data_IF_112452269355
#
_entry.id   IF_112452269355
#
_cell.length_a   1.000
_cell.length_b   1.000
_cell.length_c   1.000
_cell.angle_alpha   90.00
_cell.angle_beta   90.00
_cell.angle_gamma   90.00
#
_symmetry.space_group_name_H-M   'P 1'
#
loop_
_entity.id
_entity.type
_entity.pdbx_description
1 polymer ?
#
# COMPACT_ATOMS: atom_id res chain seq x y z
N UNK A 1 13.20 16.32 8.57
CA UNK A 1 12.20 15.67 10.46
C UNK A 1 11.25 15.01 10.23
N UNK A 2 10.50 15.48 8.91
CA UNK A 2 9.12 14.59 9.04
C UNK A 2 9.24 12.99 8.96
N UNK A 3 10.12 12.33 8.71
CA UNK A 3 9.56 11.05 8.06
C UNK A 3 10.40 9.98 9.45
N UNK A 4 10.89 10.60 10.46
CA UNK A 4 10.59 10.06 11.76
C UNK A 4 9.40 9.83 12.56
N UNK A 5 8.57 11.15 12.21
CA UNK A 5 7.33 10.14 13.22
C UNK A 5 6.49 9.59 12.24
N UNK A 6 6.50 9.80 11.49
CA UNK A 6 5.45 8.64 10.57
C UNK A 6 5.95 7.18 10.24
N UNK A 7 7.35 6.89 10.85
CA UNK A 7 7.48 5.87 10.92
C UNK A 7 7.13 5.30 12.14
N UNK A 8 7.35 5.68 13.35
CA UNK A 8 6.86 5.38 14.54
C UNK A 8 5.50 5.11 14.69
N UNK A 9 4.54 6.40 14.16
CA UNK A 9 2.80 6.12 14.29
C UNK A 9 2.31 5.17 13.09
N UNK A 10 3.38 4.70 12.23
CA UNK A 10 3.11 3.04 11.41
C UNK A 10 3.44 2.05 12.32
N UNK A 11 4.26 1.91 12.51
CA UNK A 11 5.19 0.93 13.69
C UNK A 11 3.97 0.91 15.02
N UNK A 12 3.68 2.03 15.20
CA UNK A 12 2.39 1.35 16.51
C UNK A 12 1.27 1.15 15.97
N UNK A 13 0.36 1.89 15.39
CA UNK A 13 -0.22 1.24 14.24
C UNK A 13 -0.51 0.19 14.00
N UNK A 14 0.48 -1.00 13.43
CA UNK A 14 1.38 -1.95 13.38
C UNK A 14 1.37 -2.32 14.97
N UNK A 15 1.90 -1.98 15.48
CA UNK A 15 1.77 -2.99 16.94
C UNK A 15 0.74 -3.11 17.73
N UNK A 16 -0.30 -2.51 17.11
CA UNK A 16 -1.30 -2.57 18.20
C UNK A 16 -2.36 -3.72 16.93
N UNK A 17 -2.52 -4.20 16.21
CA UNK A 17 -2.11 -5.50 15.31
C UNK A 17 -0.91 -6.45 16.07
N UNK A 18 -0.83 -6.91 17.33
CA UNK A 18 -0.16 -7.48 17.74
C UNK A 18 -0.14 -9.11 16.61
N UNK A 19 0.70 -9.73 17.10
CA UNK A 19 1.32 -11.17 15.64
C UNK A 19 0.43 -11.96 16.31
N UNK A 20 -0.58 -12.06 16.15
CA UNK A 20 -1.79 -13.40 16.99
C UNK A 20 -1.10 -14.57 15.43
N UNK A 21 -1.30 -15.75 15.79
CA UNK A 21 -0.73 -16.79 15.24
C UNK A 21 -2.38 -17.44 14.94
N UNK A 22 -2.66 -16.38 13.33
CA UNK A 22 -3.57 -16.34 12.67
C UNK A 22 -3.44 -17.33 11.68
N UNK A 23 -2.76 -17.55 10.67
CA UNK A 23 -2.09 -18.39 9.85
C UNK A 23 -1.99 -17.85 8.49
N UNK A 24 -2.05 -15.74 9.20
CA UNK A 24 -1.81 -15.15 7.92
C UNK A 24 -0.19 -15.04 7.48
N UNK A 25 0.36 -14.92 6.20
CA UNK A 25 1.92 -15.16 5.90
C UNK A 25 2.43 -13.57 5.91
N UNK A 26 1.37 -12.59 5.67
CA UNK A 26 1.38 -10.96 5.62
C UNK A 26 1.36 -9.98 6.81
N UNK A 27 1.84 -9.09 6.79
CA UNK A 27 1.70 -8.10 8.02
C UNK A 27 0.40 -7.16 7.71
N UNK A 28 1.37 -6.64 6.41
CA UNK A 28 0.55 -5.58 5.18
C UNK A 28 0.34 -6.05 4.02
N UNK A 29 -0.91 -6.06 3.23
CA UNK A 29 -0.79 -5.65 1.85
C UNK A 29 -1.26 -4.54 1.47
N UNK A 30 0.27 -4.05 0.53
CA UNK A 30 0.06 -2.48 0.07
C UNK A 30 -0.57 -2.24 -0.93
N UNK A 31 -1.70 -1.60 -1.36
CA UNK A 31 -2.45 -0.88 -2.91
C UNK A 31 -2.07 0.30 -2.58
N UNK A 32 -1.80 0.96 -3.96
CA UNK A 32 -1.04 1.88 -4.43
C UNK A 32 -1.93 2.75 -5.94
N UNK A 33 -2.62 3.62 -6.20
CA UNK A 33 -2.45 4.17 -7.63
C UNK A 33 -1.66 4.51 -8.46
N UNK A 34 -1.39 3.41 -9.19
CA UNK A 34 -0.39 3.38 -10.48
C UNK A 34 -0.23 4.53 -11.51
N UNK A 35 -0.53 5.27 -11.64
CA UNK A 35 -1.08 6.31 -12.32
C UNK A 35 0.01 7.05 -11.99
N UNK A 36 -0.35 7.49 -10.81
CA UNK A 36 0.78 8.78 -9.99
C UNK A 36 2.20 8.63 -10.17
N UNK A 37 2.64 6.94 -10.21
CA UNK A 37 3.64 6.63 -10.11
C UNK A 37 5.35 6.60 -10.46
N UNK A 38 4.77 7.47 -11.79
CA UNK A 38 6.03 8.47 -12.60
C UNK A 38 6.77 9.22 -12.03
N UNK A 39 8.09 9.07 -11.62
CA UNK A 39 9.04 9.71 -11.24
C UNK A 39 8.51 10.66 -9.73
N UNK A 40 7.46 10.56 -9.44
CA UNK A 40 7.06 11.00 -7.74
C UNK A 40 7.64 10.74 -6.34
N UNK A 41 7.23 11.10 -5.60
CA UNK A 41 8.11 10.79 -4.37
C UNK A 41 7.10 9.52 -3.50
N UNK A 42 6.20 9.27 -4.20
CA UNK A 42 5.33 7.86 -4.39
C UNK A 42 6.07 6.41 -4.57
N UNK A 43 6.47 7.27 -5.48
CA UNK A 43 7.67 5.78 -6.12
C UNK A 43 8.78 5.48 -5.08
N UNK A 44 9.65 6.51 -4.53
CA UNK A 44 10.72 6.37 -3.78
C UNK A 44 9.79 5.68 -2.76
N UNK A 45 8.88 6.29 -2.34
CA UNK A 45 8.51 6.11 -0.71
C UNK A 45 8.16 4.46 -0.75
N UNK A 46 7.19 4.09 -1.94
CA UNK A 46 6.82 2.82 -2.20
C UNK A 46 8.43 1.80 -2.15
N UNK A 47 8.97 2.02 -2.84
CA UNK A 47 10.27 1.33 -2.89
C UNK A 47 11.45 1.22 -1.98
N UNK A 48 11.17 2.22 -1.18
CA UNK A 48 12.86 2.48 -0.40
C UNK A 48 12.33 2.80 0.90
N UNK A 49 11.53 3.59 0.97
CA UNK A 49 10.97 4.30 2.66
C UNK A 49 10.75 3.08 3.73
N UNK A 50 9.67 2.75 3.01
CA UNK A 50 7.74 2.04 3.35
C UNK A 50 9.04 0.42 3.75
N UNK A 51 9.77 0.27 3.01
CA UNK A 51 10.49 -1.02 3.05
C UNK A 51 11.49 -1.24 4.11
N UNK A 52 12.21 -0.09 4.04
CA UNK A 52 13.41 0.24 5.24
C UNK A 52 12.81 0.87 7.03
N UNK A 53 11.53 1.17 6.53
CA UNK A 53 11.30 0.99 7.89
C UNK A 53 10.42 -0.07 8.74
N UNK A 54 9.76 -0.64 7.39
CA UNK A 54 8.46 -1.65 7.95
C UNK A 54 9.11 -3.08 8.09
N UNK A 55 10.24 -3.31 6.75
CA UNK A 55 10.64 -4.71 6.74
C UNK A 55 12.22 -4.50 7.73
N UNK A 56 12.77 -3.83 7.35
CA UNK A 56 14.58 -4.00 7.86
C UNK A 56 14.27 -3.05 9.49
N UNK A 57 13.63 -2.42 9.92
CA UNK A 57 13.79 -1.30 10.99
C UNK A 57 12.82 -2.51 12.36
N UNK A 58 11.85 -2.72 11.40
CA UNK A 58 10.38 -3.29 12.24
C UNK A 58 10.16 -4.85 12.14
N UNK A 59 11.18 -5.25 11.37
CA UNK A 59 11.04 -6.78 10.91
C UNK A 59 9.62 -7.41 10.37
N UNK A 60 8.54 -6.35 9.69
CA UNK A 60 7.18 -7.13 8.78
C UNK A 60 7.20 -7.63 7.85
N UNK A 61 6.63 -8.30 7.56
CA UNK A 61 6.56 -8.79 5.94
C UNK A 61 5.46 -7.87 5.41
N UNK A 62 5.59 -7.22 4.29
CA UNK A 62 4.68 -6.73 3.60
C UNK A 62 4.36 -6.99 2.02
N UNK A 63 3.31 -7.32 1.36
CA UNK A 63 3.26 -7.41 0.50
C UNK A 63 2.88 -5.96 -0.72
N UNK A 64 3.64 -6.62 -1.90
CA UNK A 64 3.85 -4.76 -2.39
C UNK A 64 3.43 -5.53 -3.81
N UNK A 65 2.09 -4.98 -4.29
CA UNK A 65 2.03 -5.17 -5.65
C UNK A 65 2.99 -4.22 -6.58
N UNK A 66 3.20 -5.09 -7.77
CA UNK A 66 4.37 -4.45 -8.74
C UNK A 66 5.92 -5.45 -8.28
N UNK A 67 6.36 -5.73 -7.14
CA UNK A 67 7.25 -6.51 -6.38
C UNK A 67 7.13 -7.69 -5.95
N UNK A 68 6.34 -8.04 -5.32
CA UNK A 68 6.32 -9.52 -5.09
C UNK A 68 5.21 -10.10 -5.80
N UNK A 69 4.62 -9.74 -7.15
CA UNK A 69 3.62 -10.50 -7.59
C UNK A 69 4.05 -11.47 -8.18
N UNK A 70 2.87 -13.07 -8.07
CA UNK A 70 3.74 -14.15 -9.04
C UNK A 70 3.06 -13.72 -10.59
N UNK A 71 4.01 -14.23 -11.69
CA UNK A 71 3.72 -13.90 -13.03
C UNK A 71 2.93 -14.96 -13.50
N UNK A 72 1.54 -14.38 -14.41
CA UNK A 72 1.00 -15.69 -14.51
C UNK A 72 -0.18 -16.12 -13.71
N UNK A 73 -0.43 -15.04 -12.34
CA UNK A 73 -1.40 -15.64 -11.84
C UNK A 73 -2.63 -14.74 -12.57
N UNK A 74 -4.04 -14.89 -11.71
CA UNK A 74 -5.05 -13.68 -12.53
C UNK A 74 -4.87 -12.63 -11.29
N UNK A 75 -5.48 -11.53 -11.74
CA UNK A 75 -4.74 -10.33 -10.80
C UNK A 75 -6.36 -10.08 -9.44
N UNK A 76 -7.22 -10.74 -10.16
CA UNK A 76 -8.03 -10.83 -9.35
C UNK A 76 -8.38 -11.98 -8.14
N UNK A 77 -7.87 -13.27 -8.63
CA UNK A 77 -7.52 -13.85 -7.33
C UNK A 77 -5.75 -13.90 -6.67
N UNK A 78 -5.06 -12.84 -7.35
CA UNK A 78 -3.96 -12.90 -6.71
C UNK A 78 -4.02 -11.61 -5.85
N UNK A 79 -5.29 -10.80 -5.60
CA UNK A 79 -5.52 -9.43 -4.70
C UNK A 79 -6.65 -10.31 -3.32
N UNK A 80 -7.51 -11.04 -3.79
CA UNK A 80 -8.42 -11.93 -2.70
C UNK A 80 -7.63 -12.69 -2.31
N UNK A 81 -6.36 -13.14 -2.66
CA UNK A 81 -5.42 -14.28 -1.78
C UNK A 81 -4.29 -13.59 -0.84
N UNK A 82 -4.10 -12.20 -1.74
CA UNK A 82 -3.47 -11.04 -0.61
C UNK A 82 -3.74 -10.75 0.62
N UNK A 83 -5.25 -10.58 0.16
CA UNK A 83 -6.13 -9.69 0.94
C UNK A 83 -6.28 -11.00 2.75
N UNK A 84 -6.55 -12.17 1.49
CA UNK A 84 -6.68 -13.19 2.86
C UNK A 84 -5.67 -13.68 3.58
N UNK A 85 -4.55 -13.30 3.26
CA UNK A 85 -3.20 -13.77 3.63
C UNK A 85 -2.70 -12.64 4.64
N UNK A 86 -3.61 -11.59 4.50
CA UNK A 86 -2.86 -10.42 5.15
C UNK A 86 -3.82 -9.55 6.21
N UNK A 87 -2.86 -9.41 7.19
CA UNK A 87 -3.49 -8.47 8.87
C UNK A 87 -4.20 -7.24 8.44
N UNK A 88 -3.46 -6.85 7.49
CA UNK A 88 -4.10 -5.29 7.38
C UNK A 88 -4.22 -4.86 6.09
N UNK A 89 -4.18 -3.68 5.46
CA UNK A 89 -4.30 -3.48 4.14
C UNK A 89 -4.19 -2.00 4.52
N UNK A 90 -2.62 -1.68 3.85
CA UNK A 90 -1.74 -0.44 3.69
C UNK A 90 -2.25 0.28 2.26
N UNK A 91 -2.96 0.87 2.62
CA UNK A 91 -3.53 2.01 1.54
C UNK A 91 -2.33 3.18 0.81
N UNK A 92 -1.13 3.57 0.15
CA UNK A 92 -0.87 4.64 -0.05
C UNK A 92 -1.04 5.24 -1.29
N UNK A 93 -1.46 6.55 -1.21
CA UNK A 93 -1.94 7.59 -1.76
C UNK A 93 -0.99 9.34 -2.02
N UNK A 94 -0.91 9.64 -3.16
CA UNK A 94 -0.34 11.66 -2.60
C UNK A 94 -1.27 12.14 -2.44
N UNK A 95 -1.08 13.38 -1.95
CA UNK A 95 -2.10 14.43 -1.73
C UNK A 95 -2.49 15.71 -2.65
N UNK A 96 -2.21 15.18 -3.76
CA UNK A 96 -2.51 15.63 -4.96
C UNK A 96 -3.75 15.62 -5.60
N UNK A 97 -5.00 16.31 -5.80
CA UNK A 97 -5.75 15.86 -7.02
C UNK A 97 -5.76 16.07 -8.28
N UNK A 98 -4.63 15.85 -8.94
CA UNK A 98 -4.09 16.24 -10.06
C UNK A 98 -3.52 15.39 -10.83
N UNK A 99 -4.72 14.31 -10.85
CA UNK A 99 -4.58 12.79 -12.22
C UNK A 99 -5.57 13.65 -12.43
N UNK A 100 -5.47 15.01 -13.38
CA UNK A 100 -6.10 15.45 -14.59
C UNK A 100 -5.67 15.48 -15.33
N UNK A 101 -5.60 14.98 -16.43
CA UNK A 101 -5.91 14.50 -17.79
C UNK A 101 -4.64 14.66 -18.63
N UNK A 102 -4.13 13.27 -19.12
CA UNK A 102 -4.34 12.59 -20.37
C UNK A 102 -3.94 11.10 -20.24
N UNK A 103 -4.57 10.74 -20.58
CA UNK A 103 -5.32 10.19 -22.34
C UNK A 103 -4.18 8.55 -21.87
N UNK A 104 -4.77 7.24 -21.77
CA UNK A 104 -4.89 5.81 -22.48
C UNK A 104 -3.86 5.10 -22.02
N UNK A 105 -4.46 4.52 -20.83
CA UNK A 105 -3.58 3.41 -20.36
C UNK A 105 -4.68 2.74 -19.22
N UNK A 106 -4.17 1.01 -19.19
CA UNK A 106 -5.64 0.13 -19.77
C UNK A 106 -6.40 -0.11 -18.41
N UNK A 107 -7.37 -0.68 -18.44
CA UNK A 107 -8.60 -1.01 -17.34
C UNK A 107 -8.46 -1.97 -16.58
N UNK A 108 -6.95 -2.47 -16.47
CA UNK A 108 -6.58 -3.79 -15.70
C UNK A 108 -5.70 -3.05 -14.29
N UNK A 109 -4.92 -2.14 -14.59
CA UNK A 109 -4.16 -1.97 -13.74
C UNK A 109 -4.83 -1.31 -12.51
N UNK A 110 -6.04 -0.64 -12.58
CA UNK A 110 -7.10 0.61 -11.85
C UNK A 110 -7.81 -0.77 -10.60
N UNK A 111 -7.51 -1.94 -11.50
CA UNK A 111 -8.77 -2.93 -10.77
C UNK A 111 -8.15 -3.50 -9.30
N UNK A 112 -6.95 -3.44 -9.08
CA UNK A 112 -6.77 -4.20 -7.80
C UNK A 112 -6.64 -3.00 -6.12
N UNK A 113 -6.57 -2.01 -6.97
CA UNK A 113 -6.73 -0.97 -5.55
C UNK A 113 -8.36 -0.58 -5.97
N UNK A 114 -8.79 -0.46 -6.57
CA UNK A 114 -10.20 -0.66 -6.56
C UNK A 114 -11.27 -1.47 -5.94
N UNK A 115 -10.86 -2.93 -6.49
CA UNK A 115 -11.23 -4.25 -5.84
C UNK A 115 -10.55 -3.96 -3.96
N UNK A 116 -9.30 -3.60 -4.34
CA UNK A 116 -8.56 -3.35 -2.74
C UNK A 116 -9.43 -2.98 -1.64
N UNK A 117 -9.71 -1.98 -1.87
CA UNK A 117 -10.26 -0.99 -0.98
C UNK A 117 -12.40 -1.24 -1.18
N UNK A 118 -13.03 -1.64 -2.11
CA UNK A 118 -14.02 -2.04 -1.96
C UNK A 118 -14.02 -3.39 -1.39
N UNK A 119 -13.24 -4.31 -1.31
CA UNK A 119 -13.43 -5.51 -0.11
C UNK A 119 -13.08 -5.17 0.97
N UNK A 120 -12.42 -4.26 1.08
CA UNK A 120 -11.79 -3.55 2.89
C UNK A 120 -13.21 -3.17 3.50
N UNK A 121 -13.10 -1.66 2.52
CA UNK A 121 -14.70 -1.40 3.15
C UNK A 121 -16.40 -1.77 3.14
N UNK A 122 -16.56 -2.51 1.96
CA UNK A 122 -17.66 -3.20 1.97
C UNK A 122 -17.73 -4.56 2.69
N UNK A 123 -16.50 -5.44 2.70
CA UNK A 123 -16.84 -6.54 3.47
C UNK A 123 -16.34 -6.56 5.20
N UNK A 124 -15.50 -6.00 5.24
CA UNK A 124 -15.07 -5.44 6.62
C UNK A 124 -14.03 -6.33 7.39
N UNK A 125 -13.49 -7.25 6.40
CA UNK A 125 -12.36 -8.26 6.75
C UNK A 125 -11.39 -8.34 7.14
N UNK A 126 -10.90 -7.03 6.70
CA UNK A 126 -9.44 -6.47 7.06
C UNK A 126 -9.24 -4.75 7.74
N UNK A 127 -8.29 -4.79 8.83
CA UNK A 127 -8.08 -3.07 8.90
C UNK A 127 -6.98 -2.33 7.95
N UNK A 128 -8.21 -1.24 7.66
CA UNK A 128 -7.42 -0.18 6.78
C UNK A 128 -6.38 0.45 7.40
N UNK A 129 -5.22 0.76 6.74
CA UNK A 129 -4.46 1.62 7.24
C UNK A 129 -4.29 2.74 5.75
N UNK A 130 -4.76 4.09 5.83
CA UNK A 130 -3.84 5.09 4.86
C UNK A 130 -2.99 5.77 5.27
N UNK A 131 -1.74 6.24 4.23
CA UNK A 131 -0.74 6.44 3.97
C UNK A 131 -0.67 7.73 2.76
N UNK A 132 -1.01 8.59 3.33
CA UNK A 132 -0.58 10.08 2.70
C UNK A 132 0.65 10.41 2.67
N UNK A 133 1.01 10.86 0.96
CA UNK A 133 2.75 11.29 1.10
C UNK A 133 2.09 12.49 -0.02
N UNK A 134 2.88 13.95 0.87
CA UNK A 134 2.82 14.94 0.38
C UNK A 134 4.15 15.18 -0.38
N UNK A 135 3.86 15.65 -1.28
CA UNK A 135 5.40 16.04 -2.65
C UNK A 135 5.56 17.58 -1.82
N UNK A 136 6.70 17.74 -1.59
CA UNK A 136 7.47 18.61 -0.77
C UNK A 136 7.40 20.37 -1.33
N UNK A 137 6.31 20.40 -2.61
CA UNK A 137 6.68 21.02 -3.45
C UNK A 137 5.62 22.40 -2.90
N UNK A 138 6.44 23.39 -1.83
CA UNK A 138 6.31 24.42 -1.11
C UNK A 138 5.79 25.51 -2.41
N UNK A 139 4.59 25.37 -3.12
CA UNK A 139 4.70 26.78 -4.01
C UNK A 139 4.78 27.73 -3.12
N UNK A 140 6.08 28.66 -2.76
CA UNK A 140 5.75 30.22 -2.52
C UNK A 140 5.07 30.79 -3.55
#
# INVERSE_FOLDING_TARGET
MAVKWFAIDLALLFRRARRIEDGKVYDAYVVYPRECVCENALSVFLSFTLPAVLEDQCGYKLFIHGRDDLPGEDQAEQVERCMRLSRRLLVVMTAVGSCGGQGVAPPLEEFDWQMGVHSALVQETISVIVVQVEDGHTHT
#
